data_IF_054959906434
#
_entry.id   IF_054959906434
#
_cell.length_a   1.000
_cell.length_b   1.000
_cell.length_c   1.000
_cell.angle_alpha   90.00
_cell.angle_beta   90.00
_cell.angle_gamma   90.00
#
_symmetry.space_group_name_H-M   'P 1'
#
loop_
_entity.id
_entity.type
_entity.pdbx_description
1 polymer ?
#
# COMPACT_ATOMS: atom_id res chain seq x y z
N UNK A 1 -4.23 14.21 -16.23
CA UNK A 1 -3.80 13.86 -14.82
C UNK A 1 -5.17 15.00 -14.11
N UNK A 2 -5.63 15.76 -14.54
CA UNK A 2 -6.95 16.82 -14.43
C UNK A 2 -7.92 15.52 -14.14
N UNK A 3 -8.03 15.04 -15.25
CA UNK A 3 -9.03 14.67 -15.74
C UNK A 3 -9.59 13.19 -14.79
N UNK A 4 -8.50 12.72 -14.31
CA UNK A 4 -8.42 11.49 -13.53
C UNK A 4 -8.55 12.29 -12.12
N UNK A 5 -7.96 13.22 -11.58
CA UNK A 5 -8.10 14.21 -10.68
C UNK A 5 -9.43 14.53 -10.20
N UNK A 6 -10.29 14.93 -11.14
CA UNK A 6 -11.46 15.43 -11.10
C UNK A 6 -12.94 14.13 -10.91
N UNK A 7 -12.26 12.96 -11.33
CA UNK A 7 -13.30 12.03 -11.54
C UNK A 7 -12.47 11.22 -9.77
N UNK A 8 -11.86 11.06 -9.38
CA UNK A 8 -11.70 10.90 -7.70
C UNK A 8 -12.44 11.73 -6.98
N UNK A 9 -12.00 12.96 -7.29
CA UNK A 9 -12.73 13.91 -6.66
C UNK A 9 -14.36 13.74 -6.28
N UNK A 10 -14.95 13.83 -8.21
CA UNK A 10 -16.51 13.39 -8.32
C UNK A 10 -16.80 11.66 -7.51
N UNK A 11 -16.14 10.84 -7.29
CA UNK A 11 -16.53 9.63 -6.51
C UNK A 11 -15.79 9.09 -5.12
N UNK A 12 -15.55 10.70 -4.16
CA UNK A 12 -15.32 11.07 -2.83
C UNK A 12 -13.86 9.82 -2.92
N UNK A 13 -13.64 9.42 -3.78
CA UNK A 13 -12.06 8.22 -3.68
C UNK A 13 -10.70 8.82 -3.95
N UNK A 14 -9.89 8.77 -2.55
CA UNK A 14 -8.98 8.67 -2.39
C UNK A 14 -7.92 8.50 -3.45
N UNK A 15 -6.41 9.44 -4.01
CA UNK A 15 -5.71 8.62 -5.10
C UNK A 15 -5.03 6.79 -4.58
N UNK A 16 -4.94 6.88 -3.21
CA UNK A 16 -4.35 5.76 -3.03
C UNK A 16 -5.66 4.45 -2.64
N UNK A 17 -6.33 4.55 -3.22
CA UNK A 17 -7.74 3.77 -3.60
C UNK A 17 -7.60 3.48 -4.78
N UNK A 18 -6.65 3.83 -5.53
CA UNK A 18 -6.33 3.79 -7.22
C UNK A 18 -5.79 1.80 -7.59
N UNK A 19 -5.99 0.82 -7.32
CA UNK A 19 -5.12 -0.02 -7.62
C UNK A 19 -4.73 -0.05 -8.71
N UNK A 20 -4.99 0.87 -10.04
CA UNK A 20 -3.92 0.56 -11.21
C UNK A 20 -5.12 1.72 -12.30
N UNK A 21 -4.40 1.52 -13.60
CA UNK A 21 -5.23 2.60 -14.64
C UNK A 21 -5.41 0.82 -15.73
N UNK A 22 -6.63 0.99 -16.33
CA UNK A 22 -7.13 0.15 -17.51
C UNK A 22 -7.70 1.49 -18.86
N UNK A 23 -6.68 0.57 -20.26
CA UNK A 23 -6.77 1.12 -21.11
C UNK A 23 -7.16 0.24 -22.29
N UNK A 24 -7.38 0.60 -23.70
CA UNK A 24 -6.88 -0.31 -24.66
C UNK A 24 -5.67 -0.19 -25.36
N UNK A 25 -5.64 -1.45 -26.02
CA UNK A 25 -4.21 -1.72 -25.87
C UNK A 25 -3.95 -0.62 -27.79
N UNK A 26 -4.17 -0.48 -28.16
CA UNK A 26 -4.08 1.08 -29.62
C UNK A 26 -3.73 2.22 -28.84
N UNK A 27 -3.55 1.93 -27.21
CA UNK A 27 -3.23 3.22 -26.64
C UNK A 27 -1.94 3.19 -25.84
N UNK A 28 -1.28 1.95 -26.14
CA UNK A 28 -0.53 1.68 -25.64
C UNK A 28 0.86 2.39 -25.33
N UNK A 29 0.95 2.79 -26.35
CA UNK A 29 2.39 4.28 -26.45
C UNK A 29 1.92 5.63 -26.14
N UNK A 30 0.21 5.57 -25.32
CA UNK A 30 -0.14 7.17 -25.09
C UNK A 30 0.74 7.65 -24.02
N UNK A 31 1.28 8.98 -24.44
CA UNK A 31 2.43 8.97 -23.30
C UNK A 31 1.40 9.63 -21.97
N UNK A 32 0.36 10.66 -22.21
CA UNK A 32 -0.46 10.59 -21.06
C UNK A 32 -0.67 9.89 -20.38
N UNK A 33 -1.01 8.67 -20.91
CA UNK A 33 -1.08 7.66 -19.95
C UNK A 33 -0.07 6.95 -18.85
N UNK A 34 1.21 7.03 -19.42
CA UNK A 34 2.22 6.65 -19.62
C UNK A 34 2.80 7.19 -18.57
N UNK A 35 2.98 8.84 -18.64
CA UNK A 35 3.68 10.03 -17.45
C UNK A 35 2.60 9.62 -16.19
N UNK A 36 1.09 9.56 -16.38
CA UNK A 36 0.57 9.36 -15.06
C UNK A 36 0.75 7.70 -14.36
N UNK A 37 0.84 6.89 -15.38
CA UNK A 37 1.01 5.66 -14.72
C UNK A 37 2.58 5.57 -13.80
N UNK A 38 3.79 6.36 -14.34
CA UNK A 38 4.37 6.55 -13.91
C UNK A 38 4.79 7.56 -12.61
N UNK A 39 4.18 8.27 -12.91
CA UNK A 39 4.14 9.67 -11.94
C UNK A 39 3.44 9.38 -10.09
N UNK A 40 2.10 8.18 -10.61
CA UNK A 40 1.42 7.56 -9.54
C UNK A 40 1.66 6.47 -8.44
N UNK A 41 3.32 5.78 -9.70
CA UNK A 41 3.60 4.53 -9.15
C UNK A 41 2.08 3.34 -9.40
N UNK A 42 1.19 3.55 -10.10
CA UNK A 42 -0.06 2.87 -10.63
C UNK A 42 0.13 1.95 -11.82
N UNK A 43 -0.11 0.67 -11.32
CA UNK A 43 0.32 -0.44 -12.64
C UNK A 43 -1.08 0.32 -14.17
N UNK A 44 -0.05 -0.38 -14.73
CA UNK A 44 -0.97 -0.02 -16.28
C UNK A 44 -1.50 -1.21 -16.93
N UNK A 45 -2.64 -1.32 -17.19
CA UNK A 45 -3.01 -2.75 -17.73
C UNK A 45 -3.99 -2.55 -19.30
N UNK A 46 -3.39 -2.90 -20.59
CA UNK A 46 -4.04 -2.48 -21.60
C UNK A 46 -5.37 -3.91 -21.83
N UNK A 47 -5.82 -3.76 -23.12
CA UNK A 47 -6.87 -4.85 -23.46
C UNK A 47 -7.59 -4.49 -24.42
N UNK A 48 -7.50 -6.03 -25.55
CA UNK A 48 -7.91 -5.57 -26.77
C UNK A 48 -9.32 -5.51 -27.01
N UNK A 49 -9.65 -4.75 -27.92
CA UNK A 49 -11.16 -4.36 -28.74
C UNK A 49 -12.20 -5.86 -28.23
N UNK A 50 -11.72 -6.78 -28.50
CA UNK A 50 -12.89 -8.05 -28.48
C UNK A 50 -13.14 -8.43 -26.77
N UNK A 51 -11.99 -8.58 -26.14
CA UNK A 51 -12.06 -8.49 -24.27
C UNK A 51 -13.00 -7.20 -24.00
N UNK A 52 -12.79 -5.95 -24.57
CA UNK A 52 -13.33 -4.77 -24.15
C UNK A 52 -14.86 -5.31 -24.23
N UNK A 53 -15.37 -5.48 -25.84
CA UNK A 53 -16.92 -5.46 -26.50
C UNK A 53 -17.50 -6.84 -25.16
N UNK A 54 -17.22 -7.69 -24.79
CA UNK A 54 -17.81 -8.66 -23.71
C UNK A 54 -18.45 -8.22 -22.54
N UNK A 55 -17.88 -6.95 -22.47
CA UNK A 55 -18.33 -5.81 -21.14
C UNK A 55 -19.53 -5.21 -21.57
N UNK A 56 -20.58 -5.86 -20.36
CA UNK A 56 -21.68 -4.64 -20.47
C UNK A 56 -21.66 -3.58 -20.08
N UNK A 57 -21.64 -2.17 -20.96
CA UNK A 57 -21.57 -0.75 -20.11
C UNK A 57 -23.02 0.58 -20.36
N UNK A 58 -22.93 0.88 -19.12
CA UNK A 58 -24.57 1.49 -19.20
C UNK A 58 -24.09 2.89 -20.41
N UNK A 59 -23.22 3.23 -20.43
CA UNK A 59 -22.96 4.41 -21.92
C UNK A 59 -21.84 3.90 -22.74
N UNK A 60 -22.80 3.08 -23.94
CA UNK A 60 -22.27 2.54 -25.17
C UNK A 60 -21.81 4.16 -26.13
N UNK A 61 -21.01 4.27 -27.48
CA UNK A 61 -21.07 5.15 -28.38
C UNK A 61 -20.85 4.59 -28.94
N UNK A 62 -21.42 4.63 -30.17
CA UNK A 62 -21.73 4.02 -31.54
C UNK A 62 -20.31 4.39 -32.54
N UNK A 63 -20.36 6.14 -32.04
CA UNK A 63 -18.94 6.73 -32.74
C UNK A 63 -17.62 5.50 -32.48
N UNK A 64 -17.29 5.31 -30.59
CA UNK A 64 -16.16 4.81 -30.58
C UNK A 64 -16.67 3.14 -30.82
N UNK A 65 -17.56 2.67 -31.01
CA UNK A 65 -17.55 1.13 -31.55
C UNK A 65 -17.43 1.20 -32.86
N UNK A 66 -17.84 2.24 -33.60
CA UNK A 66 -17.01 2.48 -35.38
C UNK A 66 -15.44 2.49 -35.23
N UNK A 67 -14.84 2.88 -34.23
CA UNK A 67 -13.47 3.53 -34.53
C UNK A 67 -12.64 2.99 -34.12
N UNK A 68 -12.80 2.08 -32.68
CA UNK A 68 -11.86 0.75 -32.14
C UNK A 68 -12.41 -0.43 -31.53
N UNK A 69 -13.77 -0.53 -32.13
CA UNK A 69 -14.61 -2.04 -31.87
C UNK A 69 -15.08 -2.10 -30.95
N UNK A 70 -15.16 -1.88 -29.86
CA UNK A 70 -15.54 -1.76 -28.36
C UNK A 70 -16.91 -0.44 -28.05
N UNK A 71 -18.04 -0.76 -27.67
CA UNK A 71 -18.90 0.06 -26.99
C UNK A 71 -18.46 1.16 -26.06
N UNK A 72 -17.65 1.11 -25.11
CA UNK A 72 -16.67 1.73 -24.00
C UNK A 72 -15.33 2.03 -23.66
N UNK A 73 -14.39 2.31 -24.20
CA UNK A 73 -13.41 1.98 -23.98
C UNK A 73 -12.95 2.35 -22.48
N UNK A 74 -13.70 3.51 -21.64
CA UNK A 74 -13.28 4.08 -20.19
C UNK A 74 -13.56 2.80 -19.27
N UNK A 75 -15.07 2.58 -19.02
CA UNK A 75 -15.87 1.73 -18.30
C UNK A 75 -15.46 0.14 -18.56
N UNK A 76 -15.30 -0.04 -19.81
CA UNK A 76 -15.24 -1.65 -20.11
C UNK A 76 -13.83 -1.67 -19.34
N UNK A 77 -12.92 -1.22 -20.05
CA UNK A 77 -11.28 -1.33 -19.46
C UNK A 77 -12.02 -1.19 -17.48
N UNK A 78 -12.36 -0.24 -17.18
CA UNK A 78 -12.55 0.01 -15.58
C UNK A 78 -12.68 -1.66 -14.99
N UNK A 79 -14.07 -2.12 -15.60
CA UNK A 79 -14.89 -3.31 -15.40
C UNK A 79 -13.50 -4.29 -15.70
N UNK A 80 -13.08 -5.01 -16.75
CA UNK A 80 -12.13 -5.50 -17.13
C UNK A 80 -11.10 -5.80 -16.08
N UNK A 81 -11.00 -4.40 -15.34
CA UNK A 81 -9.57 -4.69 -14.85
C UNK A 81 -9.82 -5.02 -13.45
N UNK A 82 -11.37 -4.60 -12.84
CA UNK A 82 -11.69 -5.16 -11.80
C UNK A 82 -12.25 -6.07 -11.25
N UNK A 83 -12.38 -6.96 -12.34
CA UNK A 83 -12.71 -8.20 -12.43
C UNK A 83 -14.17 -8.63 -12.23
N UNK A 84 -14.18 -9.97 -11.76
CA UNK A 84 -15.47 -10.35 -11.98
C UNK A 84 -16.17 -10.10 -10.84
N UNK A 85 -17.84 -9.84 -11.21
CA UNK A 85 -18.13 -8.54 -10.05
C UNK A 85 -18.04 -8.04 -9.61
N UNK A 86 -17.09 -7.02 -10.45
CA UNK A 86 -16.92 -5.42 -10.57
C UNK A 86 -18.15 -4.36 -10.79
N UNK A 87 -18.04 -3.17 -10.14
CA UNK A 87 -19.32 -2.14 -10.13
C UNK A 87 -18.92 -1.21 -10.45
N UNK A 88 -19.23 -0.25 -11.31
CA UNK A 88 -18.79 1.10 -11.71
C UNK A 88 -19.04 2.00 -10.43
N UNK A 89 -18.35 2.93 -9.77
CA UNK A 89 -18.40 3.77 -8.79
C UNK A 89 -18.58 4.74 -9.38
N UNK A 90 -17.91 5.15 -10.61
CA UNK A 90 -18.34 6.71 -11.83
C UNK A 90 -18.62 5.65 -13.18
N UNK A 91 -19.61 6.27 -13.66
CA UNK A 91 -20.08 5.94 -14.67
C UNK A 91 -18.94 6.93 -15.91
N UNK A 92 -18.93 6.96 -17.33
CA UNK A 92 -18.42 7.54 -18.09
C UNK A 92 -18.10 8.68 -17.97
N UNK A 93 -17.10 9.87 -17.49
CA UNK A 93 -17.14 11.17 -17.30
C UNK A 93 -16.16 11.73 -19.14
N UNK A 94 -16.42 12.68 -19.21
CA UNK A 94 -15.82 13.48 -20.54
C UNK A 94 -15.39 14.68 -20.14
N UNK A 95 -14.20 15.03 -19.71
CA UNK A 95 -13.44 16.34 -19.45
C UNK A 95 -12.94 16.55 -21.19
N UNK A 96 -13.15 17.91 -21.39
CA UNK A 96 -12.96 18.50 -22.26
C UNK A 96 -11.91 19.37 -21.77
N UNK A 97 -10.30 19.11 -22.61
CA UNK A 97 -9.18 20.39 -21.93
C UNK A 97 -9.72 21.85 -23.06
N UNK A 98 -8.63 22.69 -22.80
CA UNK A 98 -8.59 23.84 -23.90
C UNK A 98 -8.82 23.37 -25.06
N UNK A 99 -9.26 24.68 -25.72
CA UNK A 99 -10.05 24.68 -27.30
C UNK A 99 -8.41 24.10 -28.34
N UNK A 100 -8.39 23.04 -28.76
CA UNK A 100 -6.97 22.63 -29.10
C UNK A 100 -6.85 21.25 -28.66
N UNK A 101 -7.41 21.13 -27.18
CA UNK A 101 -6.56 19.82 -26.59
C UNK A 101 -8.15 18.81 -26.87
N UNK A 102 -6.95 17.30 -27.03
CA UNK A 102 -8.42 15.97 -26.75
C UNK A 102 -9.21 15.80 -26.02
N UNK A 103 -10.63 15.37 -25.85
CA UNK A 103 -11.31 14.75 -24.96
C UNK A 103 -10.70 13.72 -24.21
N UNK A 104 -10.85 13.69 -22.94
CA UNK A 104 -10.25 12.57 -22.11
C UNK A 104 -11.51 12.06 -21.57
N UNK A 105 -11.50 10.39 -21.36
CA UNK A 105 -12.63 9.76 -21.18
C UNK A 105 -12.64 9.06 -19.59
N UNK A 106 -13.27 9.18 -18.61
CA UNK A 106 -12.60 8.30 -17.67
C UNK A 106 -13.78 8.03 -16.51
N UNK A 107 -13.37 6.61 -16.14
CA UNK A 107 -14.90 5.51 -15.83
C UNK A 107 -13.99 5.27 -14.46
N UNK A 108 -14.53 4.63 -12.97
CA UNK A 108 -14.03 4.22 -12.00
C UNK A 108 -14.69 3.30 -11.82
N UNK A 109 -14.08 1.73 -11.66
CA UNK A 109 -14.83 0.61 -11.26
C UNK A 109 -14.27 0.41 -10.22
N UNK A 110 -15.02 -0.54 -8.90
CA UNK A 110 -14.60 -0.88 -7.75
C UNK A 110 -14.19 -2.32 -8.08
N UNK A 111 -13.14 -2.94 -7.38
CA UNK A 111 -13.01 -4.45 -7.21
C UNK A 111 -14.13 -5.52 -6.08
N UNK A 112 -13.77 -6.25 -6.38
CA UNK A 112 -15.04 -6.95 -5.48
C UNK A 112 -14.00 -6.91 -3.99
N UNK A 113 -12.84 -7.16 -4.32
CA UNK A 113 -11.88 -7.28 -2.93
C UNK A 113 -10.91 -6.21 -3.71
N UNK A 114 -10.66 -4.93 -2.68
CA UNK A 114 -9.53 -4.28 -2.34
C UNK A 114 -8.50 -5.33 -2.63
N UNK A 115 -7.45 -5.29 -3.98
CA UNK A 115 -6.32 -5.77 -4.17
C UNK A 115 -5.40 -4.97 -5.10
N UNK A 116 -4.10 -4.94 -4.17
CA UNK A 116 -2.94 -4.36 -5.14
C UNK A 116 -1.63 -4.60 -4.39
N UNK A 117 -1.49 -5.88 -4.54
CA UNK A 117 -0.17 -6.51 -3.44
C UNK A 117 0.97 -5.99 -4.03
N UNK A 118 1.22 -5.89 -5.41
CA UNK A 118 2.44 -5.28 -6.17
C UNK A 118 2.64 -3.86 -5.84
N UNK A 119 1.74 -2.89 -5.24
CA UNK A 119 2.28 -1.61 -4.83
C UNK A 119 2.38 -1.60 -2.97
N UNK A 120 2.01 -2.64 -2.30
CA UNK A 120 1.85 -2.55 -1.24
C UNK A 120 3.43 -2.71 -0.59
N UNK A 121 3.35 -1.90 0.64
CA UNK A 121 5.12 -2.05 1.41
C UNK A 121 4.84 -2.19 2.70
N UNK A 122 4.95 -3.42 3.39
CA UNK A 122 5.47 -3.86 4.53
C UNK A 122 6.65 -3.70 5.38
N UNK A 123 6.82 -2.35 6.03
CA UNK A 123 7.97 -2.04 6.56
C UNK A 123 7.50 -2.68 8.01
N UNK A 124 8.75 -3.53 8.78
CA UNK A 124 8.67 -3.57 9.79
C UNK A 124 9.84 -2.78 10.55
N UNK A 125 9.81 -2.02 11.54
CA UNK A 125 10.50 -0.91 11.94
C UNK A 125 10.63 -1.48 13.63
N UNK A 126 12.07 -1.64 14.15
CA UNK A 126 12.59 -1.04 15.12
C UNK A 126 12.63 0.18 15.74
N UNK A 127 11.65 0.74 16.32
CA UNK A 127 11.61 2.55 16.86
C UNK A 127 12.56 2.73 17.97
N UNK A 128 13.65 1.64 17.74
CA UNK A 128 14.68 1.88 18.96
C UNK A 128 14.13 2.11 20.69
N UNK A 129 14.93 2.63 21.84
CA UNK A 129 14.87 2.80 22.92
C UNK A 129 13.80 3.90 23.20
N UNK A 130 13.36 4.17 22.59
CA UNK A 130 12.09 4.93 22.43
C UNK A 130 12.39 6.66 22.73
N UNK A 131 13.40 7.54 22.47
CA UNK A 131 13.96 8.34 21.80
C UNK A 131 13.97 8.42 20.64
N UNK A 132 13.41 9.66 20.09
CA UNK A 132 13.19 9.89 18.86
C UNK A 132 14.52 10.42 18.09
N UNK A 133 15.92 10.54 18.89
CA UNK A 133 17.19 10.97 17.97
C UNK A 133 17.94 9.88 18.19
N UNK A 134 17.48 8.32 18.69
CA UNK A 134 18.02 6.92 18.34
C UNK A 134 17.15 6.72 17.42
N UNK A 135 16.65 6.99 16.70
CA UNK A 135 16.09 6.45 15.46
C UNK A 135 16.77 6.03 14.33
N UNK A 136 17.07 4.94 13.58
CA UNK A 136 17.51 4.82 12.74
C UNK A 136 17.05 6.15 11.27
N UNK A 137 18.14 6.47 10.87
CA UNK A 137 18.02 6.95 9.44
C UNK A 137 17.01 6.55 8.01
N UNK A 138 17.10 5.17 8.70
CA UNK A 138 15.84 4.12 7.59
C UNK A 138 15.08 3.84 8.11
N UNK A 139 14.98 3.69 9.68
CA UNK A 139 13.81 3.70 9.94
C UNK A 139 12.69 4.69 9.93
N UNK A 140 13.66 6.36 10.45
CA UNK A 140 12.16 7.71 9.72
C UNK A 140 11.99 7.30 8.48
N UNK A 141 12.76 7.33 7.56
CA UNK A 141 12.19 7.12 6.38
C UNK A 141 11.46 6.01 5.97
N UNK A 142 11.38 5.36 6.45
CA UNK A 142 10.55 4.43 6.40
C UNK A 142 9.01 4.69 6.90
N UNK A 143 9.03 5.15 8.04
CA UNK A 143 7.96 5.84 9.02
C UNK A 143 7.29 7.42 7.69
N UNK A 144 7.89 7.60 7.43
CA UNK A 144 7.27 9.48 6.92
C UNK A 144 6.88 8.92 5.14
N UNK A 145 7.53 7.83 4.53
CA UNK A 145 7.10 7.04 3.52
C UNK A 145 5.77 6.33 3.38
N UNK A 146 5.17 5.79 4.80
CA UNK A 146 4.22 5.32 4.78
C UNK A 146 2.95 5.58 5.05
N UNK A 147 1.81 5.15 4.60
CA UNK A 147 0.27 6.19 5.01
C UNK A 147 0.33 5.62 5.77
N UNK A 148 -0.22 4.08 6.42
CA UNK A 148 -0.62 3.36 8.08
C UNK A 148 0.68 3.11 8.31
N UNK A 149 0.71 3.54 9.80
CA UNK A 149 1.04 2.94 11.18
C UNK A 149 0.64 2.20 11.67
N UNK A 150 1.27 0.94 12.43
CA UNK A 150 0.20 -0.09 13.10
C UNK A 150 1.38 -0.55 14.16
N UNK A 151 0.84 -0.78 15.33
CA UNK A 151 2.06 -0.71 16.20
C UNK A 151 0.73 -0.87 17.79
N UNK A 152 1.57 -1.05 18.74
CA UNK A 152 0.97 -1.15 20.16
C UNK A 152 0.76 0.69 20.17
N UNK A 153 -0.21 0.97 20.77
CA UNK A 153 -0.27 2.38 21.44
C UNK A 153 0.49 3.63 22.06
N UNK A 154 1.26 3.00 23.21
CA UNK A 154 2.51 3.42 23.42
C UNK A 154 3.87 4.02 23.16
N UNK A 155 3.62 2.67 21.77
CA UNK A 155 5.13 2.71 21.00
C UNK A 155 4.47 3.93 19.90
N UNK A 156 3.26 4.03 19.67
CA UNK A 156 2.62 5.13 18.37
C UNK A 156 3.20 6.29 19.10
N UNK A 157 2.59 6.67 20.64
CA UNK A 157 2.57 7.60 21.24
C UNK A 157 3.95 8.23 21.25
N UNK A 158 5.30 7.47 21.62
CA UNK A 158 6.28 8.10 21.54
C UNK A 158 6.23 8.93 20.23
N UNK A 159 6.30 7.69 19.16
CA UNK A 159 6.46 7.98 17.63
C UNK A 159 5.30 9.48 17.05
N UNK A 160 4.72 9.66 17.24
CA UNK A 160 3.73 11.22 17.54
C UNK A 160 4.23 12.01 16.69
N UNK A 161 4.97 12.63 17.05
CA UNK A 161 5.92 13.73 16.65
C UNK A 161 6.62 13.84 15.59
N UNK A 162 6.40 12.19 14.75
CA UNK A 162 7.03 12.49 13.36
C UNK A 162 5.91 12.03 12.50
N UNK A 163 4.60 11.73 13.03
CA UNK A 163 3.30 11.47 12.45
C UNK A 163 2.95 12.61 11.38
N UNK A 164 2.93 12.48 10.25
CA UNK A 164 2.09 13.43 9.26
C UNK A 164 0.61 13.05 9.52
N UNK A 165 -0.27 14.50 9.05
CA UNK A 165 -1.45 14.30 9.67
C UNK A 165 -2.37 13.55 8.63
N UNK A 166 -2.07 13.58 7.41
CA UNK A 166 -2.16 12.42 6.27
C UNK A 166 -2.22 10.75 6.51
N UNK A 167 -1.39 10.34 7.32
CA UNK A 167 -1.11 8.92 7.64
C UNK A 167 -1.92 8.60 9.12
N UNK A 168 -1.83 7.39 8.30
CA UNK A 168 -3.70 6.79 9.40
C UNK A 168 -2.86 6.19 10.76
N UNK A 169 -3.51 5.68 11.68
CA UNK A 169 -2.76 5.18 12.87
C UNK A 169 -3.72 4.02 13.44
N UNK A 170 -3.13 3.34 13.65
CA UNK A 170 -3.72 1.96 14.01
C UNK A 170 -3.39 1.20 15.64
N UNK A 171 -3.88 1.80 16.33
CA UNK A 171 -3.43 1.40 18.07
C UNK A 171 -3.87 -0.22 18.22
N UNK A 172 -2.81 -1.43 18.47
CA UNK A 172 -3.61 -2.29 18.60
C UNK A 172 -2.83 -1.97 20.59
N UNK A 173 -3.49 -3.42 20.92
CA UNK A 173 -3.67 -3.43 22.43
C UNK A 173 -2.28 -4.41 22.64
N UNK A 174 -1.62 -4.25 23.79
CA UNK A 174 -0.92 -5.15 24.26
C UNK A 174 -1.23 -7.04 23.90
N UNK A 175 -0.47 -7.99 23.78
CA UNK A 175 -0.25 -9.36 23.63
C UNK A 175 -1.27 -9.95 22.63
N UNK A 176 -1.34 -8.75 21.73
CA UNK A 176 -2.43 -9.08 20.37
C UNK A 176 -1.56 -8.76 19.18
N UNK A 177 0.17 -9.35 18.99
CA UNK A 177 1.18 -8.94 18.06
C UNK A 177 0.14 -10.04 17.05
N UNK A 178 -0.02 -11.23 17.01
CA UNK A 178 -0.45 -12.08 15.48
C UNK A 178 -1.84 -10.83 14.83
N UNK A 179 -2.75 -10.12 15.50
CA UNK A 179 -3.38 -9.20 14.68
C UNK A 179 -3.07 -8.56 14.55
N UNK A 180 -2.16 -8.04 14.77
CA UNK A 180 -1.50 -6.58 14.67
C UNK A 180 -0.77 -6.67 13.20
N UNK A 181 0.00 -8.12 13.21
CA UNK A 181 0.68 -8.80 11.99
C UNK A 181 -0.43 -8.63 11.09
N UNK A 182 -1.13 -9.45 11.41
CA UNK A 182 -2.26 -9.87 10.43
C UNK A 182 -2.94 -8.70 9.78
N UNK A 183 -3.28 -7.49 10.20
CA UNK A 183 -3.85 -6.14 9.93
C UNK A 183 -2.74 -5.55 8.83
N UNK A 184 -1.49 -5.55 9.30
CA UNK A 184 -0.51 -4.69 8.85
C UNK A 184 -0.24 -5.68 7.15
N UNK A 185 -0.29 -6.46 7.38
CA UNK A 185 0.10 -7.44 5.88
C UNK A 185 -1.35 -7.18 5.37
N UNK A 186 -2.53 -7.19 5.77
CA UNK A 186 -3.42 -6.96 4.99
C UNK A 186 -4.23 -5.68 4.03
N UNK A 187 -3.62 -4.83 4.74
CA UNK A 187 -3.21 -3.35 4.72
C UNK A 187 -2.41 -3.53 3.46
N UNK A 188 -1.10 -3.88 3.26
CA UNK A 188 0.07 -3.61 2.46
C UNK A 188 -0.37 -4.85 1.41
N UNK A 189 -1.45 -6.20 1.03
CA UNK A 189 -1.75 -6.61 0.06
C UNK A 189 -3.00 -5.59 -0.30
N UNK A 190 -3.71 -4.78 0.04
CA UNK A 190 -4.29 -3.88 -0.70
C UNK A 190 -3.76 -2.90 -1.13
N UNK A 191 -2.23 -2.69 -1.31
CA UNK A 191 -1.74 -1.75 -2.31
C UNK A 191 -1.05 0.11 -1.22
N UNK A 192 -0.93 -0.64 0.53
CA UNK A 192 -1.06 0.23 1.16
C UNK A 192 0.44 0.35 1.83
N UNK A 193 1.21 1.40 1.52
CA UNK A 193 2.63 1.43 2.41
C UNK A 193 2.72 1.11 3.86
N UNK A 194 2.63 0.33 4.77
CA UNK A 194 3.09 0.51 6.23
C UNK A 194 3.99 -0.07 6.71
N UNK A 195 4.13 1.11 8.03
CA UNK A 195 4.60 0.58 8.97
C UNK A 195 4.14 -0.20 10.08
N UNK A 196 4.68 -1.33 10.08
CA UNK A 196 4.35 -2.17 11.53
C UNK A 196 5.77 -2.15 12.64
N UNK A 197 5.20 -1.28 13.98
CA UNK A 197 6.36 -0.72 14.62
C UNK A 197 6.34 -1.44 15.42
N UNK A 198 7.97 -1.89 16.33
CA UNK A 198 8.18 -2.70 17.41
C UNK A 198 8.88 -1.22 18.04
N UNK A 199 9.28 -1.42 19.18
CA UNK A 199 10.35 -0.96 20.13
C UNK A 199 11.34 -1.72 19.79
N UNK A 200 12.28 -1.30 20.57
CA UNK A 200 14.14 -1.67 20.55
C UNK A 200 13.69 -1.73 18.95
N UNK A 201 14.21 -3.01 18.77
CA UNK A 201 15.17 -3.87 17.67
C UNK A 201 13.52 -4.84 16.94
N UNK A 202 13.09 -4.92 15.62
CA UNK A 202 11.63 -5.65 15.39
C UNK A 202 12.23 -6.96 15.39
N UNK A 203 13.43 -7.60 14.75
CA UNK A 203 13.40 -8.96 15.05
C UNK A 203 13.86 -9.37 16.54
N UNK A 204 14.20 -8.61 17.20
CA UNK A 204 15.01 -9.00 18.87
C UNK A 204 13.68 -9.19 19.87
N UNK A 205 12.68 -10.40 20.03
CA UNK A 205 11.62 -10.29 21.16
C UNK A 205 10.46 -9.50 20.24
N UNK A 206 10.89 -9.12 19.12
CA UNK A 206 9.84 -7.83 18.27
C UNK A 206 9.09 -9.06 17.53
N UNK A 207 7.82 -8.46 16.58
CA UNK A 207 6.99 -8.48 15.63
C UNK A 207 7.56 -9.39 14.04
N UNK A 208 8.81 -8.89 14.63
CA UNK A 208 9.60 -9.29 12.59
C UNK A 208 9.41 -10.51 12.14
N UNK A 209 9.64 -11.50 13.13
CA UNK A 209 9.60 -13.13 12.78
C UNK A 209 8.22 -14.36 12.13
N UNK A 210 7.21 -13.12 13.02
CA UNK A 210 5.82 -13.20 13.21
C UNK A 210 5.15 -12.85 11.84
N UNK A 211 5.39 -11.47 11.61
CA UNK A 211 5.10 -10.98 10.21
C UNK A 211 5.66 -11.55 9.08
N UNK A 212 6.77 -11.87 9.15
CA UNK A 212 7.75 -12.71 8.06
C UNK A 212 6.86 -13.97 7.78
N UNK A 213 6.61 -15.04 8.67
CA UNK A 213 6.07 -16.17 8.87
C UNK A 213 4.57 -15.94 8.22
N UNK A 214 4.23 -14.88 8.67
CA UNK A 214 2.37 -14.87 7.67
C UNK A 214 2.96 -14.11 6.34
N UNK A 215 3.68 -13.18 6.07
CA UNK A 215 4.19 -13.03 4.71
C UNK A 215 4.07 -14.25 3.72
N UNK A 216 5.49 -15.21 4.16
CA UNK A 216 5.30 -16.78 3.56
C UNK A 216 4.77 -17.33 3.23
N UNK A 217 3.41 -17.33 4.18
CA UNK A 217 2.65 -17.97 3.84
C UNK A 217 1.82 -17.91 2.93
N UNK A 218 1.61 -16.56 2.42
CA UNK A 218 0.80 -15.76 1.16
C UNK A 218 1.35 -16.50 0.00
N UNK A 219 0.33 -16.79 -1.43
CA UNK A 219 1.07 -16.82 -2.54
C UNK A 219 2.06 -15.94 -3.40
N UNK A 220 2.26 -16.09 -3.97
CA UNK A 220 4.06 -14.99 -4.54
C UNK A 220 3.19 -14.12 -4.94
N UNK A 221 2.18 -14.09 -6.03
CA UNK A 221 1.37 -13.35 -6.60
C UNK A 221 0.76 -11.66 -5.39
N UNK A 222 0.49 -12.62 -4.61
CA UNK A 222 -0.13 -12.04 -3.32
C UNK A 222 0.39 -11.31 -2.30
N UNK A 223 2.17 -11.83 -1.78
CA UNK A 223 3.12 -11.15 -1.46
C UNK A 223 3.29 -9.67 -1.71
N UNK A 224 2.93 -8.92 -0.78
CA UNK A 224 3.35 -7.44 -1.10
C UNK A 224 5.03 -7.21 -0.55
N UNK A 225 5.71 -5.98 -1.53
CA UNK A 225 6.71 -5.51 -0.80
C UNK A 225 7.01 -5.92 0.79
N UNK A 226 8.35 -6.12 1.27
CA UNK A 226 8.59 -6.46 2.25
C UNK A 226 10.28 -5.54 2.42
N UNK A 227 10.19 -5.20 4.01
CA UNK A 227 11.46 -4.94 4.25
C UNK A 227 11.28 -4.90 5.77
N UNK A 228 12.86 -4.88 6.25
CA UNK A 228 13.66 -4.48 8.03
C UNK A 228 13.98 -3.97 7.80
N UNK A 229 13.87 -3.08 8.71
CA UNK A 229 14.41 -1.91 9.62
C UNK A 229 14.66 -1.61 10.54
N UNK A 230 15.83 -2.43 11.33
CA UNK A 230 16.28 -2.26 12.59
C UNK A 230 16.13 -1.00 13.20
N UNK A 231 15.66 -1.51 14.77
CA UNK A 231 16.28 -0.11 15.53
C UNK A 231 17.66 -0.75 16.81
N UNK A 232 17.46 0.22 17.60
CA UNK A 232 18.61 0.15 18.58
C UNK A 232 17.63 -1.11 19.63
N UNK A 233 18.68 -2.12 20.63
CA UNK A 233 17.51 -2.94 21.57
C UNK A 233 17.70 -2.28 22.35
N UNK A 234 17.17 -3.01 23.38
CA UNK A 234 16.85 -2.28 24.84
C UNK A 234 18.55 -3.09 25.56
N UNK A 235 18.33 -3.93 24.96
CA UNK A 235 20.31 -4.74 25.62
C UNK A 235 21.70 -3.82 25.52
N UNK A 236 21.25 -3.30 24.10
CA UNK A 236 22.36 -2.71 23.40
C UNK A 236 22.84 -1.23 23.84
N UNK A 237 21.39 -0.54 24.69
CA UNK A 237 21.82 0.54 24.92
C UNK A 237 21.69 0.43 26.33
N UNK A 238 21.49 -1.05 27.26
CA UNK A 238 22.09 -1.00 28.78
C UNK A 238 23.45 -1.35 28.60
N UNK A 239 23.92 -1.71 27.80
CA UNK A 239 25.15 -2.17 27.94
C UNK A 239 26.50 -1.03 27.65
N UNK A 240 25.98 -0.20 27.00
CA UNK A 240 26.50 1.27 26.35
C UNK A 240 26.14 2.09 27.61
N UNK A 241 25.10 2.29 28.42
CA UNK A 241 25.10 2.86 29.71
C UNK A 241 26.03 2.53 30.56
N UNK A 242 25.92 1.01 31.00
CA UNK A 242 26.64 0.28 32.02
C UNK A 242 28.08 0.31 31.30
N UNK A 243 28.82 0.87 30.04
CA UNK A 243 30.56 0.96 29.92
C UNK A 243 30.45 -0.95 29.83
N UNK A 244 29.74 -1.36 29.13
CA UNK A 244 29.60 -2.78 29.50
C UNK A 244 29.48 -3.41 27.61
N UNK A 245 30.88 -3.32 26.98
CA UNK A 245 31.27 -4.09 25.80
C UNK A 245 30.58 -5.20 25.20
N UNK A 246 29.98 -5.04 24.55
CA UNK A 246 29.79 -6.58 23.72
C UNK A 246 30.44 -7.07 22.93
N UNK A 247 31.95 -7.48 22.99
CA UNK A 247 33.12 -7.27 22.27
C UNK A 247 33.54 -9.08 21.69
N UNK A 248 32.43 -9.85 22.97
CA UNK A 248 32.31 -11.47 22.20
C UNK A 248 31.05 -12.25 22.12
N UNK A 249 31.17 -13.37 22.44
CA UNK A 249 29.75 -14.13 22.54
C UNK A 249 28.56 -13.50 23.48
N UNK A 250 27.27 -12.86 23.11
CA UNK A 250 26.29 -12.68 23.78
C UNK A 250 25.09 -13.71 23.72
N UNK A 251 24.94 -14.07 24.68
CA UNK A 251 23.28 -14.74 25.06
C UNK A 251 22.25 -13.77 25.83
N UNK A 252 21.75 -13.73 24.96
CA UNK A 252 19.95 -12.98 25.42
C UNK A 252 18.85 -13.73 25.67
N UNK A 253 18.21 -13.53 27.02
CA UNK A 253 17.31 -14.74 27.73
C UNK A 253 15.90 -13.85 27.55
N UNK A 254 14.98 -13.94 27.33
CA UNK A 254 13.30 -13.47 28.30
C UNK A 254 13.06 -13.89 28.84
N UNK A 255 12.47 -12.80 29.51
CA UNK A 255 11.99 -13.01 30.90
C UNK A 255 10.66 -13.18 30.89
N UNK A 256 10.29 -13.09 29.95
CA UNK A 256 8.68 -13.56 29.78
C UNK A 256 8.21 -15.05 29.73
N UNK A 257 7.19 -15.25 30.52
CA UNK A 257 6.82 -16.51 30.42
C UNK A 257 5.38 -16.61 29.30
N UNK A 258 5.19 -16.01 28.37
CA UNK A 258 4.15 -15.69 27.89
C UNK A 258 3.99 -16.43 26.75
N UNK A 259 5.26 -16.92 26.10
CA UNK A 259 5.47 -17.25 24.91
C UNK A 259 6.03 -18.23 25.10
N UNK A 260 6.98 -18.64 25.62
CA UNK A 260 7.93 -19.46 26.94
C UNK A 260 7.90 -19.91 28.20
N UNK A 261 6.64 -21.03 28.55
CA UNK A 261 7.03 -21.24 29.70
C UNK A 261 8.90 -22.02 30.36
N UNK A 262 8.46 -21.14 31.72
CA UNK A 262 9.97 -21.37 32.25
C UNK A 262 10.11 -23.42 32.33
#
# INVERSE_FOLDING_TARGET
RQAVDGALQTAELAAEAVAGLASIDVKNDEPALLALASERNWPLKFFSADELKAQSVPNPSAVVAAEVGCPSVAEAAALSAAGSGAELRLEKQISRGQPGEGAVTTAIAAAPQPWAPQRGHLHLIGAGPGALNQLTPAAQQALASSSAWVGYGLYLDLLEPLRRADQVRFDGQLTKEKERCQQALELARQGVVVALISSGESGMYGMAGLALEQWLALASQEQPNFSVHPGISAFQMAAARLGAPLMHDLCTISLSDRLTPW
#
